data_IF_311083195431
#
_entry.id   IF_311083195431
#
_cell.length_a   1.000
_cell.length_b   1.000
_cell.length_c   1.000
_cell.angle_alpha   90.00
_cell.angle_beta   90.00
_cell.angle_gamma   90.00
#
_symmetry.space_group_name_H-M   'P 1'
#
loop_
_entity.id
_entity.type
_entity.pdbx_description
1 polymer ?
#
# COMPACT_ATOMS: atom_id res chain seq x y z
N UNK A 1 -24.36 13.51 28.33
CA UNK A 1 -23.13 12.95 27.30
C UNK A 1 -23.06 11.93 26.70
N UNK A 2 -23.50 12.15 25.39
CA UNK A 2 -23.65 11.13 24.47
C UNK A 2 -22.28 10.37 23.90
N UNK A 3 -21.59 9.24 24.45
CA UNK A 3 -20.65 8.06 24.11
C UNK A 3 -20.75 7.58 22.73
N UNK A 4 -20.16 8.65 21.80
CA UNK A 4 -20.03 8.82 20.73
C UNK A 4 -19.37 7.13 20.47
N UNK A 5 -20.02 6.15 19.75
CA UNK A 5 -19.00 4.71 19.94
C UNK A 5 -17.77 5.37 19.26
N UNK A 6 -16.95 4.47 19.32
CA UNK A 6 -15.52 4.73 18.46
C UNK A 6 -15.41 4.24 17.47
N UNK A 7 -15.45 5.23 16.47
CA UNK A 7 -15.50 5.31 14.79
C UNK A 7 -14.56 3.46 14.89
N UNK A 8 -15.62 2.83 13.62
CA UNK A 8 -15.26 1.44 13.28
C UNK A 8 -13.84 1.97 12.60
N UNK A 9 -12.79 0.99 12.91
CA UNK A 9 -11.51 1.14 12.07
C UNK A 9 -11.52 1.78 10.55
N UNK A 10 -12.42 0.93 9.78
CA UNK A 10 -12.70 1.35 8.50
C UNK A 10 -12.75 3.26 8.57
N UNK A 11 -14.18 3.45 8.94
CA UNK A 11 -14.38 4.90 9.22
C UNK A 11 -13.20 5.94 9.85
N UNK A 12 -12.25 5.44 10.88
CA UNK A 12 -11.37 5.66 10.94
C UNK A 12 -10.55 5.88 10.12
N UNK A 13 -9.79 5.15 9.06
CA UNK A 13 -9.58 5.08 8.17
C UNK A 13 -9.76 6.24 6.51
N UNK A 14 -11.36 6.07 6.45
CA UNK A 14 -11.27 6.92 5.69
C UNK A 14 -11.35 8.26 6.34
N UNK A 15 -12.09 8.57 6.91
CA UNK A 15 -11.41 10.06 8.07
C UNK A 15 -10.25 10.27 8.04
N UNK A 16 -9.08 9.71 8.78
CA UNK A 16 -7.50 9.84 8.18
C UNK A 16 -7.35 10.03 6.36
N UNK A 17 -7.70 9.14 5.59
CA UNK A 17 -8.07 9.26 4.36
C UNK A 17 -8.15 10.87 3.77
N UNK A 18 -9.39 11.14 3.91
CA UNK A 18 -10.11 12.86 3.83
C UNK A 18 -8.93 13.84 4.52
N UNK A 19 -8.53 13.61 5.38
CA UNK A 19 -7.80 14.42 6.16
C UNK A 19 -6.60 15.19 5.61
N UNK A 20 -6.17 13.54 4.66
CA UNK A 20 -4.85 14.34 3.41
C UNK A 20 -5.19 14.34 2.36
N UNK A 21 -6.31 14.83 1.91
CA UNK A 21 -7.11 15.80 1.29
C UNK A 21 -6.76 17.07 1.06
N UNK A 22 -6.44 18.09 0.33
CA UNK A 22 -6.71 19.49 0.22
C UNK A 22 -8.35 20.16 0.28
N UNK A 23 -8.79 19.23 -0.74
CA UNK A 23 -10.74 19.23 -0.54
C UNK A 23 -11.23 18.10 -0.37
N UNK A 24 -11.46 18.21 1.50
CA UNK A 24 -12.16 16.39 1.73
C UNK A 24 -13.65 16.54 1.23
N UNK A 25 -14.55 17.74 1.02
CA UNK A 25 -15.89 18.18 0.71
C UNK A 25 -15.90 17.53 -1.05
N UNK A 26 -14.92 17.72 -1.41
CA UNK A 26 -15.01 17.36 -3.40
C UNK A 26 -14.55 15.91 -3.08
N UNK A 27 -13.79 15.39 -2.52
CA UNK A 27 -12.96 13.92 -2.60
C UNK A 27 -14.88 13.14 -1.51
N UNK A 28 -15.53 13.49 -0.57
CA UNK A 28 -16.67 13.16 -0.67
C UNK A 28 -17.59 13.03 -1.48
N UNK A 29 -17.91 14.19 -2.28
CA UNK A 29 -18.87 14.03 -3.42
C UNK A 29 -18.65 13.00 -4.61
N UNK A 30 -17.15 13.65 -4.85
CA UNK A 30 -16.74 11.89 -6.34
C UNK A 30 -17.09 10.50 -5.16
N UNK A 31 -17.04 10.09 -4.16
CA UNK A 31 -17.48 8.89 -3.74
C UNK A 31 -18.63 8.57 -3.52
N UNK A 32 -19.16 9.44 -3.29
CA UNK A 32 -20.64 9.51 -3.55
C UNK A 32 -21.13 9.49 -4.60
N UNK A 33 -20.43 9.66 -5.84
CA UNK A 33 -20.74 9.63 -7.23
C UNK A 33 -19.93 8.78 -7.72
N UNK A 34 -19.90 7.33 -7.06
CA UNK A 34 -18.71 6.50 -7.00
C UNK A 34 -17.82 6.55 -8.36
N UNK A 35 -16.98 7.41 -8.11
CA UNK A 35 -15.96 8.02 -8.10
C UNK A 35 -14.93 7.99 -7.72
N UNK A 36 -13.49 8.12 -7.87
CA UNK A 36 -12.12 8.23 -7.44
C UNK A 36 -11.60 9.88 -6.65
N UNK A 37 -11.53 9.70 -5.85
CA UNK A 37 -10.53 10.95 -4.58
C UNK A 37 -9.47 11.21 -5.70
N UNK A 38 -9.07 12.20 -5.87
CA UNK A 38 -7.60 12.60 -6.05
C UNK A 38 -6.87 13.19 -4.65
N UNK A 39 -5.77 12.14 -4.55
CA UNK A 39 -4.92 12.75 -3.62
C UNK A 39 -3.40 12.79 -3.87
N UNK A 40 -2.88 14.47 -3.75
CA UNK A 40 -1.20 14.35 -3.97
C UNK A 40 -0.46 13.91 -3.05
N UNK A 41 0.44 13.32 -3.69
CA UNK A 41 1.52 12.41 -2.59
C UNK A 41 2.70 13.57 -2.23
N UNK A 42 3.00 13.38 -1.54
CA UNK A 42 4.24 14.57 -0.76
C UNK A 42 4.42 15.02 0.66
N UNK A 43 3.43 15.45 1.06
CA UNK A 43 2.97 15.96 2.11
C UNK A 43 3.38 15.39 3.52
N UNK A 44 2.04 14.44 3.34
CA UNK A 44 1.62 12.98 4.32
C UNK A 44 2.66 11.77 4.13
N UNK A 45 2.55 11.49 2.96
CA UNK A 45 3.20 10.01 2.19
C UNK A 45 3.96 10.20 0.51
N UNK A 46 4.77 9.52 0.54
CA UNK A 46 5.05 9.10 -1.23
C UNK A 46 4.76 7.63 -1.31
N UNK A 47 4.27 7.44 -2.90
CA UNK A 47 3.79 6.10 -2.73
C UNK A 47 4.66 5.48 -3.87
N UNK A 48 4.64 4.27 -3.57
CA UNK A 48 5.88 3.43 -4.08
C UNK A 48 4.64 2.09 -5.27
N UNK A 49 4.84 1.82 -6.41
CA UNK A 49 4.50 1.43 -7.54
C UNK A 49 4.64 0.33 -7.76
N UNK A 50 4.07 -1.30 -7.63
CA UNK A 50 4.68 -2.65 -8.12
C UNK A 50 4.08 -3.04 -8.29
N UNK A 51 4.15 -4.92 -9.05
CA UNK A 51 2.96 -5.23 -9.58
C UNK A 51 1.96 -5.59 -8.44
N UNK A 52 0.91 -6.43 -8.90
CA UNK A 52 -0.11 -6.27 -7.44
C UNK A 52 -0.12 -8.22 -7.20
N UNK A 53 1.26 -8.88 -8.00
CA UNK A 53 1.30 -10.06 -7.76
C UNK A 53 2.74 -10.19 -6.78
N UNK A 54 3.78 -9.03 -6.77
CA UNK A 54 4.59 -9.18 -6.02
C UNK A 54 4.02 -8.22 -4.80
N UNK A 55 3.00 -7.58 -4.60
CA UNK A 55 2.54 -7.14 -3.66
C UNK A 55 1.77 -7.92 -3.17
N UNK A 56 1.25 -8.78 -3.28
CA UNK A 56 0.76 -10.21 -2.47
C UNK A 56 1.97 -10.93 -1.77
N UNK A 57 2.80 -11.35 -2.51
CA UNK A 57 4.42 -11.79 -1.90
C UNK A 57 4.43 -10.97 -0.45
N UNK A 58 4.69 -9.40 -0.52
CA UNK A 58 4.82 -8.45 0.47
C UNK A 58 4.44 -8.50 1.84
N UNK A 59 2.97 -8.61 1.08
CA UNK A 59 1.85 -8.84 2.02
C UNK A 59 2.06 -9.77 3.10
N UNK A 60 2.24 -11.12 2.66
CA UNK A 60 2.21 -12.26 3.34
C UNK A 60 3.35 -11.96 3.77
N UNK A 61 4.70 -11.83 3.28
CA UNK A 61 5.86 -11.70 4.39
C UNK A 61 5.92 -10.14 5.49
N UNK A 62 5.30 -9.58 5.18
CA UNK A 62 5.15 -8.25 6.26
C UNK A 62 4.43 -8.55 7.39
N UNK A 63 4.67 -8.27 8.64
CA UNK A 63 3.50 -7.94 9.83
C UNK A 63 2.33 -7.17 9.67
N UNK A 64 1.06 -8.14 9.94
CA UNK A 64 -0.35 -7.33 9.79
C UNK A 64 0.21 -5.71 10.31
N UNK A 65 0.89 -5.44 11.55
CA UNK A 65 1.21 -4.58 12.62
C UNK A 65 2.18 -3.54 12.06
N UNK A 66 2.47 -3.95 11.21
CA UNK A 66 3.62 -3.32 10.33
C UNK A 66 2.92 -2.75 8.79
N UNK A 67 2.56 -3.28 8.69
CA UNK A 67 1.95 -2.80 6.95
C UNK A 67 0.96 -1.75 7.49
N UNK A 68 0.81 -1.01 6.20
CA UNK A 68 0.46 0.38 5.98
C UNK A 68 -0.79 0.55 4.90
N UNK A 69 -1.54 1.41 4.23
CA UNK A 69 -2.39 1.14 3.47
C UNK A 69 -1.93 0.83 2.39
N UNK A 70 -2.56 -0.11 1.33
CA UNK A 70 -2.29 -0.40 0.45
C UNK A 70 -3.44 -0.79 -0.63
N UNK A 71 -3.11 -0.29 -2.02
CA UNK A 71 -4.26 0.17 -2.78
C UNK A 71 -4.05 -0.99 -4.00
N UNK A 72 -4.64 -1.54 -4.76
CA UNK A 72 -4.73 -2.41 -5.57
C UNK A 72 -5.55 -1.94 -6.88
N UNK A 73 -5.02 -1.83 -8.04
CA UNK A 73 -5.90 -1.55 -9.18
C UNK A 73 -6.13 -2.84 -9.89
N UNK A 74 -6.87 -3.86 -9.54
CA UNK A 74 -7.17 -5.44 -10.36
C UNK A 74 -7.30 -5.07 -11.57
N UNK A 75 -7.51 -4.23 -12.60
CA UNK A 75 -8.04 -4.15 -14.22
C UNK A 75 -6.38 -4.16 -14.56
N UNK A 76 -5.56 -2.87 -13.96
CA UNK A 76 -3.95 -2.89 -14.41
C UNK A 76 -2.76 -3.99 -13.61
N UNK A 77 -3.65 -4.93 -12.53
CA UNK A 77 -2.39 -5.48 -12.29
C UNK A 77 -1.37 -5.09 -11.29
N UNK A 78 -1.47 -3.62 -11.16
CA UNK A 78 -0.63 -3.37 -10.12
C UNK A 78 -0.89 -2.56 -8.77
N UNK A 79 -0.24 -2.26 -7.81
CA UNK A 79 -0.83 -1.42 -6.16
C UNK A 79 0.07 -0.75 -5.82
N UNK A 80 -0.14 0.16 -5.13
CA UNK A 80 0.31 1.50 -4.51
C UNK A 80 0.70 1.37 -3.05
N UNK A 81 1.92 1.02 -2.44
CA UNK A 81 1.85 1.54 -0.99
C UNK A 81 2.39 2.63 -1.09
N UNK A 82 2.09 2.71 0.36
CA UNK A 82 1.69 4.19 0.98
C UNK A 82 3.07 4.44 1.97
N UNK A 83 3.87 4.84 1.73
CA UNK A 83 4.95 5.39 2.77
C UNK A 83 5.42 6.71 2.82
N UNK A 84 6.37 6.59 3.82
CA UNK A 84 7.03 7.89 4.34
C UNK A 84 7.71 8.60 3.66
N UNK A 85 7.21 9.78 3.80
CA UNK A 85 8.07 10.58 2.74
C UNK A 85 9.55 10.73 2.58
N UNK A 86 10.22 10.98 3.91
CA UNK A 86 11.39 10.95 3.94
C UNK A 86 12.43 10.30 3.69
N UNK A 87 11.68 9.15 3.52
CA UNK A 87 12.45 7.10 3.04
C UNK A 87 12.27 6.46 1.67
N UNK A 88 12.16 8.09 0.67
CA UNK A 88 11.28 7.81 -0.60
C UNK A 88 12.72 7.29 -1.23
N UNK A 89 13.90 7.77 -0.77
CA UNK A 89 15.79 7.81 -1.44
C UNK A 89 16.08 6.34 -1.00
N UNK A 90 15.58 5.49 0.34
CA UNK A 90 16.11 4.23 0.33
C UNK A 90 15.77 3.14 -0.61
N UNK A 91 14.45 3.43 -1.44
CA UNK A 91 13.57 2.64 -2.37
C UNK A 91 14.75 2.51 -3.44
N UNK A 92 15.38 3.72 -4.38
CA UNK A 92 15.68 3.87 -5.42
C UNK A 92 16.60 2.27 -6.15
N UNK A 93 17.09 1.63 -5.46
CA UNK A 93 17.53 0.44 -5.67
C UNK A 93 16.57 -0.61 -5.48
N UNK A 94 16.06 -0.50 -5.36
CA UNK A 94 14.92 -1.58 -5.35
C UNK A 94 13.79 -1.57 -6.57
N UNK A 95 14.28 -2.42 -7.72
CA UNK A 95 14.28 -2.67 -8.96
C UNK A 95 12.69 -3.19 -9.66
N UNK A 96 12.52 -3.46 -8.15
CA UNK A 96 10.84 -4.34 -8.33
C UNK A 96 9.81 -3.27 -7.82
N UNK A 97 10.36 -1.83 -7.46
CA UNK A 97 9.34 -0.78 -6.92
C UNK A 97 9.92 0.62 -7.64
N UNK A 98 8.40 1.11 -8.27
CA UNK A 98 8.66 2.70 -8.70
C UNK A 98 8.39 3.35 -7.77
N UNK A 99 9.25 4.47 -6.92
CA UNK A 99 8.86 5.33 -6.61
C UNK A 99 8.35 6.80 -7.14
N UNK A 100 7.28 7.13 -6.96
CA UNK A 100 6.81 8.50 -7.53
C UNK A 100 6.97 9.71 -6.89
N UNK A 101 7.15 10.83 -7.54
CA UNK A 101 7.31 11.72 -7.11
C UNK A 101 6.70 12.81 -6.24
N UNK A 102 7.60 13.39 -5.42
CA UNK A 102 6.03 14.38 -4.63
C UNK A 102 5.16 15.06 -5.89
N UNK A 103 3.83 15.65 -5.23
CA UNK A 103 2.78 16.08 -6.07
C UNK A 103 2.11 14.75 -7.39
N UNK A 104 2.25 13.88 -7.24
CA UNK A 104 1.56 12.28 -8.38
C UNK A 104 0.53 12.37 -7.17
N UNK A 105 -0.25 12.40 -8.64
CA UNK A 105 -2.30 11.89 -7.90
C UNK A 105 -2.71 10.80 -7.98
N UNK A 106 -2.29 9.86 -6.47
CA UNK A 106 -2.94 8.70 -6.17
C UNK A 106 -4.47 8.64 -6.44
N UNK A 107 -5.35 8.59 -7.22
CA UNK A 107 -6.59 8.19 -7.02
C UNK A 107 -7.18 7.31 -6.29
N UNK A 108 -7.56 7.01 -4.89
CA UNK A 108 -8.15 6.43 -3.75
C UNK A 108 -9.69 6.51 -4.11
N UNK A 109 -9.96 4.83 -3.74
CA UNK A 109 -11.47 4.54 -3.85
C UNK A 109 -11.92 4.87 -2.14
N UNK A 110 -13.19 5.15 -2.04
CA UNK A 110 -13.74 5.19 -0.19
C UNK A 110 -12.73 4.03 0.09
N UNK A 111 -12.77 3.45 1.33
CA UNK A 111 -12.13 2.83 2.48
C UNK A 111 -13.16 1.99 2.33
N UNK A 112 -14.36 1.77 2.22
CA UNK A 112 -15.30 1.08 3.02
C UNK A 112 -15.85 0.23 1.58
N UNK A 113 -15.51 0.65 0.42
CA UNK A 113 -16.25 -0.62 -0.80
C UNK A 113 -15.09 -0.15 -2.08
N UNK A 114 -14.82 -0.81 -2.90
CA UNK A 114 -14.09 -0.53 -4.26
C UNK A 114 -14.90 0.18 -5.02
N UNK A 115 -14.15 0.80 -5.73
CA UNK A 115 -14.67 1.91 -6.67
C UNK A 115 -13.55 1.40 -8.13
N UNK A 116 -14.42 1.62 -9.13
CA UNK A 116 -13.89 1.58 -10.54
C UNK A 116 -12.38 0.49 -10.81
N UNK A 117 -12.68 -0.43 -9.73
CA UNK A 117 -11.20 -1.94 -9.82
C UNK A 117 -10.53 -1.29 -8.90
N UNK A 118 -10.28 -0.21 -8.56
CA UNK A 118 -9.08 -0.10 -7.38
C UNK A 118 -10.10 -0.43 -5.97
N UNK A 119 -9.13 -1.25 -5.05
CA UNK A 119 -9.26 -1.75 -3.97
C UNK A 119 -8.44 -1.49 -2.85
N UNK A 120 -8.75 -1.78 -1.69
CA UNK A 120 -7.66 -1.64 -0.40
C UNK A 120 -7.43 -3.03 -0.05
N UNK A 121 -5.84 -3.22 -0.18
CA UNK A 121 -5.78 -4.36 0.06
C UNK A 121 -5.19 -4.42 1.97
N UNK A 122 -4.75 -3.15 1.70
CA UNK A 122 -4.56 -3.13 3.13
C UNK A 122 -4.97 -1.90 3.56
N UNK A 123 -6.12 -1.75 4.51
CA UNK A 123 -7.14 -0.78 4.75
C UNK A 123 -6.32 0.46 5.52
N UNK A 124 -6.50 1.22 5.78
CA UNK A 124 -6.02 2.54 6.52
C UNK A 124 -7.10 2.63 7.86
N UNK A 125 -6.18 2.30 8.83
CA UNK A 125 -6.31 1.55 10.04
C UNK A 125 -7.27 3.37 10.46
N UNK A 126 -6.48 4.50 10.30
CA UNK A 126 -6.63 5.62 11.17
C UNK A 126 -5.64 6.45 11.77
N UNK A 127 -4.49 5.33 11.97
CA UNK A 127 -3.68 6.30 12.93
C UNK A 127 -2.57 6.88 11.98
N UNK A 128 -2.50 6.45 10.43
CA UNK A 128 -0.90 7.03 9.76
C UNK A 128 -0.07 6.36 9.71
N UNK A 129 -0.17 5.48 10.42
CA UNK A 129 0.86 4.26 10.26
C UNK A 129 1.11 3.86 8.62
N UNK A 130 2.14 3.96 8.34
CA UNK A 130 2.72 4.25 6.68
C UNK A 130 3.82 2.72 6.72
N UNK A 131 3.93 2.00 5.60
CA UNK A 131 4.84 0.55 5.65
C UNK A 131 5.97 1.16 5.60
N UNK A 132 7.26 0.39 6.88
CA UNK A 132 8.23 0.74 6.72
C UNK A 132 9.00 0.63 5.15
N UNK A 133 9.74 1.66 4.66
CA UNK A 133 10.59 1.18 3.50
C UNK A 133 11.28 0.10 3.28
N UNK A 134 12.54 -0.26 4.48
CA UNK A 134 13.07 -1.05 4.42
C UNK A 134 12.82 -2.34 4.50
N UNK A 135 11.47 -2.32 5.03
CA UNK A 135 10.82 -3.52 5.25
C UNK A 135 10.33 -4.20 3.89
N UNK A 136 9.50 -3.13 3.09
CA UNK A 136 8.95 -3.80 1.73
C UNK A 136 10.41 -4.03 1.18
N UNK A 137 11.14 -3.16 1.01
CA UNK A 137 12.27 -3.38 0.60
C UNK A 137 12.78 -4.73 0.00
N UNK A 138 13.17 -5.01 1.41
CA UNK A 138 13.26 -6.66 1.55
C UNK A 138 12.18 -7.37 1.24
N UNK A 139 10.79 -6.98 1.26
CA UNK A 139 9.96 -8.26 0.76
C UNK A 139 10.09 -8.22 -0.35
N UNK A 140 10.33 -7.06 -1.25
CA UNK A 140 10.36 -7.02 -2.88
C UNK A 140 11.60 -7.85 -3.25
N UNK A 141 12.55 -8.00 -2.36
CA UNK A 141 13.68 -8.59 -3.43
C UNK A 141 13.55 -9.63 -3.49
N UNK A 142 14.86 -10.20 -4.66
CA UNK A 142 14.54 -11.26 -4.94
C UNK A 142 15.34 -11.96 -4.10
N UNK A 143 14.93 -12.77 -3.15
CA UNK A 143 15.44 -13.71 -1.83
C UNK A 143 14.87 -13.68 -0.66
N UNK A 144 13.77 -12.95 -0.84
CA UNK A 144 12.74 -13.55 0.62
C UNK A 144 11.27 -14.23 0.78
N UNK A 145 11.52 -15.34 -0.23
CA UNK A 145 10.95 -16.67 -0.40
C UNK A 145 11.47 -17.70 0.15
N UNK A 146 11.39 -18.49 0.88
CA UNK A 146 11.83 -19.67 1.63
C UNK A 146 12.61 -20.83 0.69
N UNK A 147 13.72 -20.04 -0.44
CA UNK A 147 14.76 -21.53 -1.12
C UNK A 147 15.37 -21.58 0.12
N UNK A 148 15.16 -22.69 0.47
CA UNK A 148 15.60 -23.33 1.69
C UNK A 148 15.74 -24.83 1.51
N UNK A 149 15.09 -25.40 -0.06
CA UNK A 149 15.06 -26.65 -0.35
C UNK A 149 15.15 -27.12 -1.40
N UNK A 150 16.10 -26.69 -2.44
CA UNK A 150 16.40 -26.76 -3.77
C UNK A 150 17.91 -26.82 -4.02
N UNK A 151 19.04 -26.74 -3.05
CA UNK A 151 20.05 -27.53 -3.16
C UNK A 151 20.86 -28.33 -2.84
N UNK A 152 20.52 -29.86 -2.49
CA UNK A 152 21.21 -30.94 -2.45
C UNK A 152 20.47 -32.61 -2.68
N UNK A 153 20.91 -32.54 -4.29
CA UNK A 153 20.42 -33.70 -4.66
C UNK A 153 21.17 -33.98 -5.81
N UNK A 154 22.17 -33.56 -6.12
CA UNK A 154 23.14 -34.58 -7.42
C UNK A 154 24.32 -34.51 -6.50
N UNK A 155 24.62 -35.67 -6.26
CA UNK A 155 26.14 -35.97 -5.92
C UNK A 155 25.95 -37.61 -5.49
N UNK A 156 25.77 -38.51 -6.64
CA UNK A 156 25.51 -39.73 -6.59
C UNK A 156 25.79 -40.52 -7.85
N UNK A 157 27.36 -39.99 -8.47
CA UNK A 157 27.76 -40.87 -9.73
C UNK A 157 29.21 -40.99 -9.45
N UNK A 158 29.70 -42.11 -8.62
CA UNK A 158 30.54 -42.60 -8.26
C UNK A 158 30.86 -43.85 -7.64
N UNK A 159 31.19 -45.24 -8.29
CA UNK A 159 31.35 -46.59 -7.58
C UNK A 159 30.60 -47.38 -8.19
#
# INVERSE_FOLDING_TARGET
MALHPAPCVRQAGQDWLLSCADTPAEIRALWDADELGNFPSGGHWTVGETSLARTMEAVKSIPAQRRGPVLADCHQGIAWWLLPPALAGQLDDVHALTVHPRGWILRCPPVLYPVRGRVWIEHPDGSGQLTDPVLLGAALSPGGGPDFLRRHADDSHLG
#
